data_IF_031067406962
#
_entry.id   IF_031067406962
#
_cell.length_a   1.000
_cell.length_b   1.000
_cell.length_c   1.000
_cell.angle_alpha   90.00
_cell.angle_beta   90.00
_cell.angle_gamma   90.00
#
_symmetry.space_group_name_H-M   'P 1'
#
loop_
_entity.id
_entity.type
_entity.pdbx_description
1 polymer ?
#
# COMPACT_ATOMS: atom_id res chain seq x y z
N UNK A 1 -4.71 15.54 16.79
CA UNK A 1 -5.93 16.10 16.79
C UNK A 1 -6.56 16.63 15.82
N UNK A 2 -5.84 18.07 15.58
CA UNK A 2 -5.98 19.41 14.67
C UNK A 2 -6.21 18.74 13.32
N UNK A 3 -5.43 18.38 12.64
CA UNK A 3 -5.88 17.65 11.53
C UNK A 3 -6.76 17.13 11.03
N UNK A 4 -7.57 15.94 12.23
CA UNK A 4 -8.43 14.96 12.01
C UNK A 4 -9.78 15.99 12.23
N UNK A 5 -9.89 16.65 12.87
CA UNK A 5 -10.33 18.16 13.46
C UNK A 5 -10.82 18.64 11.72
N UNK A 6 -9.89 19.24 11.27
CA UNK A 6 -9.68 19.87 10.29
C UNK A 6 -10.40 19.51 8.61
N UNK A 7 -9.97 17.91 9.24
CA UNK A 7 -10.83 17.15 7.44
C UNK A 7 -11.86 17.04 7.94
N UNK A 8 -12.44 16.89 9.67
CA UNK A 8 -13.53 17.05 9.30
C UNK A 8 -14.70 18.21 9.08
N UNK A 9 -13.85 19.42 9.74
CA UNK A 9 -15.19 20.05 9.11
C UNK A 9 -15.12 20.14 7.81
N UNK A 10 -14.14 20.30 6.86
CA UNK A 10 -14.07 20.32 5.56
C UNK A 10 -15.09 19.12 4.80
N UNK A 11 -15.08 17.63 5.27
CA UNK A 11 -15.50 16.84 4.88
C UNK A 11 -17.59 17.55 5.13
N UNK A 12 -17.69 17.97 6.12
CA UNK A 12 -19.13 18.70 7.07
C UNK A 12 -19.60 19.64 6.27
N UNK A 13 -18.81 20.47 5.38
CA UNK A 13 -18.71 21.85 4.79
C UNK A 13 -19.83 21.61 3.43
N UNK A 14 -19.44 20.77 2.89
CA UNK A 14 -20.47 20.44 1.44
C UNK A 14 -20.41 18.99 1.40
N UNK A 15 -21.73 18.61 0.57
CA UNK A 15 -21.54 17.45 -0.30
C UNK A 15 -20.62 16.94 -1.26
N UNK A 16 -20.85 17.72 -1.70
CA UNK A 16 -19.51 17.92 -3.09
C UNK A 16 -17.93 17.71 -2.56
N UNK A 17 -17.78 18.23 -1.26
CA UNK A 17 -16.23 18.12 -0.72
C UNK A 17 -16.51 16.28 0.30
N UNK A 18 -17.29 15.76 0.52
CA UNK A 18 -17.91 14.72 0.97
C UNK A 18 -17.41 13.95 -0.49
N UNK A 19 -18.20 13.85 -1.51
CA UNK A 19 -18.28 13.02 -2.58
C UNK A 19 -16.79 13.17 -3.02
N UNK A 20 -16.12 13.93 -3.25
CA UNK A 20 -14.62 14.45 -3.77
C UNK A 20 -14.07 13.30 -2.81
N UNK A 21 -13.80 13.49 -1.99
CA UNK A 21 -12.60 12.35 -0.64
C UNK A 21 -13.51 11.53 -0.95
N UNK A 22 -14.64 10.80 -1.19
CA UNK A 22 -14.85 9.60 -1.15
C UNK A 22 -14.66 8.99 -2.71
N UNK A 23 -14.56 10.09 -3.68
CA UNK A 23 -13.83 9.61 -5.08
C UNK A 23 -12.43 9.22 -5.27
N UNK A 24 -12.04 10.37 -4.56
CA UNK A 24 -10.51 10.41 -4.06
C UNK A 24 -9.74 8.84 -3.34
N UNK A 25 -10.73 9.00 -2.42
CA UNK A 25 -10.02 7.38 -1.66
C UNK A 25 -10.66 6.01 -2.34
N UNK A 26 -11.68 5.93 -3.09
CA UNK A 26 -12.14 4.74 -4.04
C UNK A 26 -11.18 4.59 -5.64
N UNK A 27 -10.93 5.80 -5.96
CA UNK A 27 -9.60 6.13 -7.09
C UNK A 27 -8.49 5.49 -6.54
N UNK A 28 -8.01 5.47 -5.47
CA UNK A 28 -6.76 5.14 -4.95
C UNK A 28 -6.77 3.83 -4.18
N UNK A 29 -8.02 3.18 -3.88
CA UNK A 29 -8.24 1.71 -3.78
C UNK A 29 -7.89 0.96 -5.06
N UNK A 30 -8.91 1.35 -5.97
CA UNK A 30 -8.85 0.69 -7.44
C UNK A 30 -7.69 0.51 -7.60
N UNK A 31 -6.90 1.80 -7.40
CA UNK A 31 -5.56 1.69 -8.16
C UNK A 31 -4.22 0.85 -7.24
N UNK A 32 -4.50 0.90 -6.19
CA UNK A 32 -4.19 0.49 -5.04
C UNK A 32 -4.05 -1.58 -5.61
N UNK A 33 -5.48 -1.81 -5.59
CA UNK A 33 -5.80 -3.15 -5.76
C UNK A 33 -5.30 -3.54 -6.99
N UNK A 34 -5.25 -2.89 -8.35
CA UNK A 34 -4.31 -3.35 -9.62
C UNK A 34 -3.53 -3.55 -9.36
N UNK A 35 -2.73 -2.53 -8.80
CA UNK A 35 -1.33 -2.31 -8.78
C UNK A 35 -0.65 -3.85 -8.37
N UNK A 36 -1.41 -4.16 -6.87
CA UNK A 36 -0.94 -5.44 -5.98
C UNK A 36 -1.30 -6.67 -6.85
N UNK A 37 -2.52 -6.41 -7.84
CA UNK A 37 -2.62 -7.67 -8.52
C UNK A 37 -2.09 -7.98 -9.78
N UNK A 38 -0.99 -6.75 -10.65
CA UNK A 38 -0.16 -7.04 -11.17
C UNK A 38 1.23 -7.47 -10.96
N UNK A 39 1.85 -7.02 -9.35
CA UNK A 39 3.15 -7.44 -8.75
C UNK A 39 2.74 -8.84 -8.63
N UNK A 40 1.45 -9.15 -8.23
CA UNK A 40 1.15 -10.76 -7.61
C UNK A 40 0.99 -11.57 -8.57
N UNK A 41 1.00 -11.20 -9.86
CA UNK A 41 1.19 -12.01 -11.20
C UNK A 41 1.76 -11.79 -11.90
N UNK A 42 3.02 -11.12 -11.68
CA UNK A 42 4.28 -10.66 -12.20
C UNK A 42 5.39 -11.61 -11.60
N UNK A 43 5.24 -12.00 -10.10
CA UNK A 43 6.44 -12.94 -9.43
C UNK A 43 6.45 -13.94 -9.83
N UNK A 44 6.08 -14.47 -11.05
CA UNK A 44 6.58 -15.94 -11.51
C UNK A 44 6.35 -17.41 -10.48
N UNK A 45 7.05 -18.45 -10.69
CA UNK A 45 6.84 -19.73 -10.69
C UNK A 45 7.98 -20.29 -10.17
N UNK A 46 8.67 -19.94 -8.80
CA UNK A 46 9.61 -20.47 -8.27
C UNK A 46 9.07 -20.41 -7.08
N UNK A 47 8.40 -21.56 -6.44
CA UNK A 47 7.97 -21.97 -5.38
C UNK A 47 8.82 -20.98 -3.57
N UNK A 48 10.09 -21.24 -3.64
CA UNK A 48 10.29 -20.82 -2.15
C UNK A 48 10.63 -19.04 -2.31
N UNK A 49 11.19 -19.04 -3.12
CA UNK A 49 11.29 -17.19 -3.17
C UNK A 49 10.43 -16.39 -3.27
N UNK A 50 9.14 -17.05 -4.14
CA UNK A 50 8.07 -16.39 -4.08
C UNK A 50 6.98 -16.28 -2.77
N UNK A 51 7.28 -17.10 -2.15
CA UNK A 51 7.06 -17.56 -0.42
C UNK A 51 7.41 -16.52 -0.16
N UNK A 52 8.52 -16.15 -0.10
CA UNK A 52 9.40 -15.55 0.64
C UNK A 52 8.95 -13.71 0.66
N UNK A 53 8.82 -13.60 -1.00
CA UNK A 53 8.95 -12.34 -1.64
C UNK A 53 7.54 -12.04 -0.60
N UNK A 54 6.55 -12.88 -1.04
CA UNK A 54 4.64 -12.44 -1.12
C UNK A 54 4.58 -12.66 0.91
N UNK A 55 5.41 -13.24 1.64
CA UNK A 55 5.63 -13.34 2.98
C UNK A 55 5.94 -11.50 3.08
N UNK A 56 6.88 -10.87 3.14
CA UNK A 56 7.52 -10.14 3.35
C UNK A 56 6.71 -8.86 2.76
N UNK A 57 5.92 -8.40 1.54
CA UNK A 57 5.04 -8.29 0.95
C UNK A 57 3.73 -8.21 1.99
N UNK A 58 3.32 -9.11 2.67
CA UNK A 58 2.41 -9.26 3.29
C UNK A 58 2.54 -8.61 4.69
N UNK A 59 3.87 -9.19 4.94
CA UNK A 59 4.33 -8.18 6.51
C UNK A 59 4.15 -6.63 6.35
N UNK A 60 4.59 -6.58 5.73
CA UNK A 60 4.98 -4.86 5.46
C UNK A 60 3.75 -4.41 5.35
N UNK A 61 2.22 -4.76 4.26
CA UNK A 61 1.37 -4.09 4.68
C UNK A 61 0.28 -4.63 5.52
N UNK A 62 0.49 -5.75 6.56
CA UNK A 62 -0.41 -5.79 8.40
C UNK A 62 0.71 -4.78 8.96
N UNK A 63 1.98 -4.71 9.23
CA UNK A 63 2.51 -3.26 9.34
C UNK A 63 1.95 -1.97 9.52
N UNK A 64 2.01 -1.72 7.97
CA UNK A 64 1.24 -0.42 7.77
C UNK A 64 -0.05 -0.28 7.90
N UNK A 65 -0.74 -1.40 8.08
CA UNK A 65 -2.44 -1.31 8.56
C UNK A 65 -2.22 -1.30 9.99
N UNK A 66 -1.41 -1.94 10.78
CA UNK A 66 -1.39 -1.74 12.52
C UNK A 66 -1.18 -0.71 12.59
N UNK A 67 0.14 0.04 12.67
CA UNK A 67 0.40 1.43 12.76
C UNK A 67 -0.90 2.29 12.49
N UNK A 68 -0.96 2.75 11.25
CA UNK A 68 -2.33 3.61 10.84
C UNK A 68 -3.37 3.12 11.39
N UNK A 69 -3.20 2.71 12.02
CA UNK A 69 -4.73 1.81 13.05
C UNK A 69 -4.98 2.17 14.32
N UNK A 70 -3.01 2.20 14.88
CA UNK A 70 -3.28 2.63 16.36
C UNK A 70 -3.22 3.89 16.11
N UNK A 71 -2.87 4.56 15.33
CA UNK A 71 -2.23 6.10 14.88
C UNK A 71 -3.96 6.37 14.93
N UNK A 72 -4.90 6.00 13.97
CA UNK A 72 -6.22 6.50 14.08
C UNK A 72 -7.22 6.39 15.28
N UNK A 73 -7.03 4.91 16.17
CA UNK A 73 -7.39 4.72 17.87
C UNK A 73 -6.88 6.08 18.35
N UNK A 74 -5.99 6.00 18.79
CA UNK A 74 -5.18 6.97 19.50
C UNK A 74 -5.41 8.71 19.12
N UNK A 75 -6.04 9.12 17.94
CA UNK A 75 -5.84 10.14 17.50
C UNK A 75 -7.35 10.91 17.25
N UNK A 76 -7.95 9.71 16.48
CA UNK A 76 -9.58 10.05 16.28
C UNK A 76 -10.36 11.01 17.46
N UNK A 77 -10.90 11.80 17.40
CA UNK A 77 -12.19 12.47 18.12
C UNK A 77 -12.95 11.22 18.23
N UNK A 78 -13.80 11.35 19.50
CA UNK A 78 -14.71 10.29 19.69
C UNK A 78 -16.11 10.62 19.39
N UNK A 79 -16.36 12.11 18.60
CA UNK A 79 -17.55 12.28 17.86
C UNK A 79 -17.23 12.18 16.31
N UNK A 80 -16.16 11.40 15.68
CA UNK A 80 -16.14 10.81 14.37
C UNK A 80 -17.31 10.33 13.56
N UNK A 81 -17.80 11.46 12.45
CA UNK A 81 -19.03 10.82 11.72
C UNK A 81 -18.89 10.06 10.52
N UNK A 82 -17.57 9.94 9.93
CA UNK A 82 -17.20 9.55 8.62
C UNK A 82 -16.47 8.51 9.19
N UNK A 83 -16.49 7.94 9.89
CA UNK A 83 -15.21 6.50 10.64
C UNK A 83 -14.92 5.56 9.51
N UNK A 84 -16.23 5.46 8.29
CA UNK A 84 -16.22 4.14 7.38
C UNK A 84 -14.91 4.67 6.14
N UNK A 85 -14.84 6.04 5.71
CA UNK A 85 -14.71 6.22 4.83
C UNK A 85 -13.26 6.77 5.36
N UNK A 86 -12.75 6.48 6.61
CA UNK A 86 -11.41 7.07 7.02
C UNK A 86 -10.92 5.34 7.19
N UNK A 87 -11.57 4.31 7.81
CA UNK A 87 -11.35 2.93 7.48
C UNK A 87 -10.85 2.52 5.97
N UNK A 88 -11.60 2.78 4.99
CA UNK A 88 -11.57 2.50 3.61
C UNK A 88 -9.74 3.00 3.50
N UNK A 89 -9.55 4.23 3.80
CA UNK A 89 -8.66 5.02 3.53
C UNK A 89 -7.45 4.64 4.15
N UNK A 90 -7.36 4.25 5.11
CA UNK A 90 -6.38 3.67 5.95
C UNK A 90 -5.83 2.10 5.25
N UNK A 91 -6.83 1.35 4.96
CA UNK A 91 -7.03 -0.16 4.06
C UNK A 91 -6.39 -0.01 3.05
N UNK A 92 -6.68 1.28 1.90
CA UNK A 92 -6.02 1.37 0.89
C UNK A 92 -4.42 2.13 0.74
N UNK A 93 -4.15 2.76 1.61
CA UNK A 93 -2.70 3.31 1.91
C UNK A 93 -1.53 2.27 2.27
N UNK A 94 -2.80 1.23 3.26
CA UNK A 94 -1.71 0.25 3.65
C UNK A 94 -1.29 -0.26 2.71
N UNK A 95 -2.35 -0.90 1.35
CA UNK A 95 -2.64 -1.86 0.62
C UNK A 95 -1.47 -1.22 -0.60
N UNK A 96 -1.35 -0.02 -0.43
CA UNK A 96 -0.31 0.74 -1.72
C UNK A 96 1.30 1.10 -1.05
N UNK A 97 1.31 0.83 0.49
CA UNK A 97 2.40 0.65 0.87
C UNK A 97 3.41 -1.08 0.85
N UNK A 98 2.09 -2.05 0.23
CA UNK A 98 2.31 -3.34 0.26
C UNK A 98 2.66 -3.52 -1.40
N UNK A 99 2.08 -2.92 -1.95
CA UNK A 99 2.66 -2.81 -3.48
C UNK A 99 3.56 -2.51 -4.11
N UNK A 100 4.00 -0.79 -3.00
CA UNK A 100 5.53 -0.37 -3.78
C UNK A 100 6.95 -1.49 -3.02
N UNK A 101 6.80 -1.57 -1.59
CA UNK A 101 7.42 -3.02 -0.96
C UNK A 101 7.48 -4.18 -1.94
N UNK A 102 6.78 -4.18 -2.88
CA UNK A 102 6.73 -5.72 -3.39
C UNK A 102 7.36 -5.05 -4.76
N UNK A 103 6.98 -4.18 -5.54
CA UNK A 103 7.61 -3.46 -6.51
C UNK A 103 9.08 -3.17 -6.52
N UNK A 104 9.34 -2.78 -5.04
CA UNK A 104 11.08 -2.37 -4.76
C UNK A 104 11.76 -3.99 -4.63
N UNK A 105 11.42 -4.49 -4.17
CA UNK A 105 12.05 -6.24 -4.15
C UNK A 105 11.78 -6.92 -5.33
N UNK A 106 11.11 -6.44 -6.04
CA UNK A 106 11.09 -7.47 -7.56
C UNK A 106 12.00 -6.51 -8.67
N UNK A 107 12.27 -5.13 -7.82
CA UNK A 107 13.35 -4.39 -9.05
C UNK A 107 14.41 -4.92 -8.37
N UNK A 108 14.70 -4.61 -7.18
CA UNK A 108 16.43 -5.09 -6.45
C UNK A 108 16.42 -6.75 -7.35
N UNK A 109 16.09 -7.45 -7.26
CA UNK A 109 15.93 -8.78 -7.63
C UNK A 109 16.50 -8.84 -8.85
N UNK A 110 15.65 -7.95 -9.96
CA UNK A 110 15.84 -7.74 -11.70
C UNK A 110 17.51 -7.34 -11.74
N UNK A 111 17.74 -6.14 -10.63
CA UNK A 111 19.07 -5.58 -11.10
C UNK A 111 20.35 -6.76 -11.09
N UNK A 112 20.13 -6.94 -9.56
CA UNK A 112 21.38 -8.55 -9.28
C UNK A 112 21.23 -9.70 -9.91
N UNK A 113 20.04 -9.94 -10.82
CA UNK A 113 19.91 -10.99 -11.77
C UNK A 113 21.27 -10.67 -12.81
N UNK A 114 20.86 -9.53 -13.52
CA UNK A 114 21.68 -9.05 -14.84
C UNK A 114 23.40 -8.83 -14.43
N UNK A 115 23.46 -8.62 -13.12
CA UNK A 115 25.03 -8.23 -12.23
C UNK A 115 25.47 -9.96 -12.67
N UNK A 116 24.50 -10.28 -11.88
CA UNK A 116 25.30 -12.35 -12.21
C UNK A 116 25.61 -12.95 -13.38
N UNK A 117 24.22 -12.84 -14.38
CA UNK A 117 24.53 -12.90 -15.53
C UNK A 117 25.83 -12.06 -16.36
N UNK A 118 26.16 -11.17 -16.12
CA UNK A 118 26.96 -10.59 -16.62
C UNK A 118 28.30 -11.07 -16.03
N UNK A 119 28.53 -11.28 -14.42
CA UNK A 119 29.51 -11.97 -13.77
C UNK A 119 30.30 -13.42 -14.73
N UNK A 120 29.42 -13.74 -14.74
CA UNK A 120 29.24 -15.32 -15.46
C UNK A 120 29.80 -15.27 -16.57
N UNK A 121 28.97 -14.20 -17.44
CA UNK A 121 29.75 -14.26 -18.54
C UNK A 121 30.75 -13.94 -18.96
N UNK A 122 31.41 -13.17 -18.27
CA UNK A 122 33.09 -13.00 -18.07
C UNK A 122 34.20 -13.64 -17.69
N UNK A 123 33.70 -14.41 -17.29
CA UNK A 123 34.28 -15.15 -15.97
C UNK A 123 34.66 -16.79 -16.90
N UNK A 124 33.56 -17.19 -17.69
CA UNK A 124 33.52 -18.56 -18.49
C UNK A 124 33.88 -18.18 -19.76
N UNK A 125 33.88 -16.98 -20.51
CA UNK A 125 34.25 -16.85 -22.17
C UNK A 125 35.96 -16.68 -21.81
#
# INVERSE_FOLDING_TARGET
MAIFQWIESWLSSDILHFNLFVGMTTLLSLASVILFSIIFKKIGTNDIERLRIKLQISYTMYTSLLVLLAIFILWMPTNTIYLRQYLIMIISISLLFGSISGLYHYRKKYSLRVELDSFFRTRYS
#
